data_IF_569904109988
#
_entry.id   IF_569904109988
#
_cell.length_a   1.000
_cell.length_b   1.000
_cell.length_c   1.000
_cell.angle_alpha   90.00
_cell.angle_beta   90.00
_cell.angle_gamma   90.00
#
_symmetry.space_group_name_H-M   'P 1'
#
loop_
_entity.id
_entity.type
_entity.pdbx_description
1 polymer ?
#
# COMPACT_ATOMS: atom_id res chain seq x y z
N UNK A 1 25.64 -3.12 14.41
CA UNK A 1 24.40 -3.08 14.33
C UNK A 1 23.85 -2.66 12.97
N UNK A 2 23.20 -3.40 12.05
CA UNK A 2 22.18 -2.41 11.41
C UNK A 2 21.63 -1.46 11.50
N UNK A 3 21.50 -0.27 11.11
CA UNK A 3 20.43 0.49 11.45
C UNK A 3 19.45 -0.18 10.41
N UNK A 4 18.62 0.13 11.37
CA UNK A 4 17.09 -0.31 10.80
C UNK A 4 16.78 0.19 9.55
N UNK A 5 16.51 -0.25 8.33
CA UNK A 5 16.56 0.65 6.93
C UNK A 5 14.70 1.05 7.08
N UNK A 6 14.56 2.02 7.18
CA UNK A 6 13.04 2.73 7.47
C UNK A 6 12.98 3.20 5.99
N UNK A 7 11.87 3.05 5.89
CA UNK A 7 11.36 3.86 4.13
C UNK A 7 10.20 4.73 4.47
N UNK A 8 9.72 6.05 4.54
CA UNK A 8 8.69 6.91 5.10
C UNK A 8 7.97 6.82 3.39
N UNK A 9 6.83 6.67 3.65
CA UNK A 9 5.61 6.51 2.38
C UNK A 9 5.36 8.22 2.74
N UNK A 10 5.61 8.56 1.62
CA UNK A 10 5.14 10.17 1.81
C UNK A 10 3.88 10.81 1.02
N UNK A 11 2.88 11.43 1.24
CA UNK A 11 1.37 11.97 0.48
C UNK A 11 0.64 10.78 0.70
N UNK A 12 -0.47 11.31 0.42
CA UNK A 12 -2.10 9.85 1.07
C UNK A 12 -2.23 10.29 2.05
N UNK A 13 -3.38 9.47 2.53
CA UNK A 13 -3.96 9.66 4.10
C UNK A 13 -4.79 10.33 4.53
N UNK A 14 -5.69 10.39 5.18
CA UNK A 14 -6.18 11.56 5.98
C UNK A 14 -6.27 11.59 7.37
N UNK A 15 -7.24 12.43 7.98
CA UNK A 15 -7.26 12.36 9.38
C UNK A 15 -8.61 11.45 9.76
N UNK A 16 -9.05 11.01 8.95
CA UNK A 16 -9.90 9.82 9.12
C UNK A 16 -9.43 8.78 9.51
N UNK A 17 -9.86 7.49 10.87
CA UNK A 17 -9.62 6.09 10.57
C UNK A 17 -10.90 5.47 10.76
N UNK A 18 -11.38 4.74 9.56
CA UNK A 18 -12.31 4.20 9.93
C UNK A 18 -12.10 2.46 10.02
N UNK A 19 -13.20 1.92 10.37
CA UNK A 19 -13.04 0.53 11.16
C UNK A 19 -12.60 -0.11 9.69
N UNK A 20 -11.66 -1.13 9.85
CA UNK A 20 -11.36 -2.75 8.50
C UNK A 20 -10.30 -1.78 8.06
N UNK A 21 -9.59 -0.55 8.29
CA UNK A 21 -8.60 0.09 7.22
C UNK A 21 -7.38 -1.12 7.13
N UNK A 22 -6.89 -1.94 8.70
CA UNK A 22 -5.82 -2.86 8.99
C UNK A 22 -6.20 -3.92 8.36
N UNK A 23 -6.99 -4.33 7.61
CA UNK A 23 -7.68 -5.17 6.76
C UNK A 23 -7.07 -5.35 5.18
N UNK A 24 -7.48 -4.02 4.87
CA UNK A 24 -7.13 -3.16 3.59
C UNK A 24 -5.58 -3.01 3.27
N UNK A 25 -4.76 -2.90 4.10
CA UNK A 25 -3.43 -2.82 4.04
C UNK A 25 -2.59 -4.20 4.37
N UNK A 26 -3.33 -5.16 5.90
CA UNK A 26 -2.57 -6.59 5.25
C UNK A 26 -2.85 -7.52 4.13
N UNK A 27 -4.23 -7.28 3.84
CA UNK A 27 -4.43 -7.55 2.40
C UNK A 27 -3.58 -7.71 0.93
N UNK A 28 -3.03 -6.22 1.25
CA UNK A 28 -2.57 -5.35 0.03
C UNK A 28 -1.05 -6.07 0.27
N UNK A 29 -0.47 -6.11 1.59
CA UNK A 29 0.41 -6.42 2.18
C UNK A 29 0.84 -7.93 1.48
N UNK A 30 -0.09 -8.73 1.78
CA UNK A 30 -0.03 -9.98 1.73
C UNK A 30 0.26 -10.53 -0.25
N UNK A 31 -0.65 -9.65 -1.02
CA UNK A 31 -0.77 -10.17 -2.55
C UNK A 31 0.77 -9.19 -2.96
N UNK A 32 1.08 -8.34 -2.56
CA UNK A 32 2.18 -7.51 -2.88
C UNK A 32 3.29 -8.18 -2.47
N UNK A 33 3.74 -9.11 -1.30
CA UNK A 33 4.08 -9.75 -0.46
C UNK A 33 4.69 -11.07 -1.63
N UNK A 34 3.77 -11.77 -1.85
CA UNK A 34 3.41 -13.13 -2.88
C UNK A 34 4.35 -12.41 -4.12
N UNK A 35 3.58 -12.01 -4.84
CA UNK A 35 3.73 -11.06 -6.20
C UNK A 35 5.38 -10.69 -6.19
N UNK A 36 5.84 -10.20 -5.52
CA UNK A 36 7.30 -10.12 -4.76
C UNK A 36 8.20 -11.25 -4.74
N UNK A 37 7.83 -12.25 -4.23
CA UNK A 37 8.47 -13.89 -4.19
C UNK A 37 8.04 -14.53 -5.07
N UNK A 38 7.46 -14.06 -6.23
CA UNK A 38 7.21 -15.14 -7.30
C UNK A 38 7.95 -14.40 -8.49
N UNK A 39 8.50 -13.34 -8.13
CA UNK A 39 9.96 -12.80 -9.15
C UNK A 39 11.10 -13.92 -8.72
N UNK A 40 11.73 -14.19 -8.45
CA UNK A 40 13.02 -14.92 -8.52
C UNK A 40 13.66 -13.75 -8.05
N UNK A 41 15.04 -13.55 -7.35
CA UNK A 41 15.96 -12.86 -7.20
C UNK A 41 16.96 -13.28 -8.01
N UNK A 42 17.17 -11.93 -8.24
CA UNK A 42 17.98 -12.02 -9.55
C UNK A 42 19.64 -12.54 -8.92
N UNK A 43 20.74 -12.52 -9.56
CA UNK A 43 21.96 -13.58 -8.90
C UNK A 43 22.49 -12.24 -8.25
N UNK A 44 22.43 -10.92 -8.95
CA UNK A 44 23.17 -9.77 -8.50
C UNK A 44 22.66 -9.18 -7.82
N UNK A 45 21.77 -9.22 -6.98
CA UNK A 45 21.01 -8.20 -5.78
C UNK A 45 21.93 -8.89 -4.25
N UNK A 46 22.43 -7.98 -3.73
CA UNK A 46 22.93 -8.53 -2.94
C UNK A 46 21.81 -8.59 -1.46
N UNK A 47 21.55 -8.07 -1.44
CA UNK A 47 19.95 -8.12 -0.52
C UNK A 47 18.41 -8.44 -0.70
N UNK A 48 17.85 -9.18 0.40
CA UNK A 48 16.39 -9.39 -0.05
C UNK A 48 15.66 -8.28 0.60
N UNK A 49 15.23 -6.96 -0.30
CA UNK A 49 14.24 -6.13 -0.28
C UNK A 49 12.78 -5.95 -0.32
N UNK A 50 12.35 -7.58 -0.75
CA UNK A 50 10.90 -7.96 -1.02
C UNK A 50 10.18 -7.50 0.07
N UNK A 51 10.44 -7.88 1.19
CA UNK A 51 9.02 -7.47 2.17
C UNK A 51 9.39 -5.68 2.71
N UNK A 52 10.50 -5.26 2.21
CA UNK A 52 10.30 -3.27 2.03
C UNK A 52 9.60 -3.23 1.49
N UNK A 53 10.12 -3.80 -0.23
CA UNK A 53 9.15 -3.28 -0.86
C UNK A 53 7.64 -3.07 -1.19
N UNK A 54 6.83 -4.63 -0.84
CA UNK A 54 5.63 -4.62 -0.56
C UNK A 54 5.26 -4.10 0.93
N UNK A 55 5.71 -3.85 1.79
CA UNK A 55 5.49 -3.44 3.01
C UNK A 55 5.17 -1.48 2.30
N UNK A 56 5.77 -1.19 1.38
CA UNK A 56 6.21 0.23 1.24
C UNK A 56 4.39 0.45 0.08
N UNK A 57 4.73 -0.69 -1.09
CA UNK A 57 3.67 -0.23 -2.18
C UNK A 57 2.19 -0.83 -1.39
N UNK A 58 2.00 -1.51 -0.69
CA UNK A 58 0.78 -1.60 0.50
C UNK A 58 0.25 -0.44 1.13
N UNK A 59 1.32 0.16 1.90
CA UNK A 59 0.98 1.50 2.84
C UNK A 59 0.70 2.41 1.99
N UNK A 60 1.41 2.51 0.61
CA UNK A 60 0.88 3.76 -0.34
C UNK A 60 -0.59 3.78 -1.20
N UNK A 61 -0.81 2.45 -1.65
CA UNK A 61 -2.06 1.90 -1.75
C UNK A 61 -3.06 2.14 -0.67
N UNK A 62 -3.12 1.71 0.67
CA UNK A 62 -4.18 1.95 1.85
C UNK A 62 -4.00 3.72 1.87
N UNK A 63 -3.08 4.06 1.60
CA UNK A 63 -3.08 6.02 1.99
C UNK A 63 -4.06 6.37 0.75
N UNK A 64 -3.14 6.00 -0.07
CA UNK A 64 -4.32 6.58 -1.50
C UNK A 64 -5.64 6.33 -1.50
N UNK A 65 -5.82 5.36 -1.23
CA UNK A 65 -7.15 4.61 -1.17
C UNK A 65 -7.86 5.81 0.01
N UNK A 66 -7.70 6.05 1.24
CA UNK A 66 -8.31 6.49 2.35
C UNK A 66 -7.94 7.70 1.49
N UNK A 67 -6.76 8.22 1.52
CA UNK A 67 -7.21 10.20 0.65
C UNK A 67 -8.18 10.24 -0.23
N UNK A 68 -8.63 9.41 -1.32
CA UNK A 68 -9.65 9.76 -2.18
C UNK A 68 -11.05 9.18 -1.54
N UNK A 69 -11.01 8.48 -0.91
CA UNK A 69 -12.12 7.99 -0.13
C UNK A 69 -12.12 8.96 0.52
N UNK A 70 -11.75 9.91 1.58
CA UNK A 70 -12.16 10.58 2.17
C UNK A 70 -12.38 12.11 1.37
N UNK A 71 -11.58 12.51 0.66
CA UNK A 71 -12.14 13.67 -0.36
C UNK A 71 -13.31 13.24 -0.63
N UNK A 72 -14.32 12.10 -1.01
CA UNK A 72 -15.44 11.84 -1.36
C UNK A 72 -16.36 11.89 -0.46
N UNK A 73 -15.74 10.99 0.93
CA UNK A 73 -17.11 10.70 1.65
C UNK A 73 -16.78 12.11 3.11
N UNK A 74 -15.47 12.61 2.94
CA UNK A 74 -15.21 13.47 4.19
C UNK A 74 -15.33 12.46 5.56
N UNK A 75 -16.20 12.77 6.35
CA UNK A 75 -15.83 12.39 8.14
C UNK A 75 -16.46 10.97 8.07
N UNK A 76 -17.61 10.90 7.03
CA UNK A 76 -18.51 9.56 7.08
C UNK A 76 -17.91 8.54 6.15
N UNK A 77 -16.62 8.76 5.42
CA UNK A 77 -15.88 7.24 5.02
C UNK A 77 -15.88 6.32 5.83
N UNK A 78 -16.44 5.22 5.17
CA UNK A 78 -16.00 3.77 5.96
C UNK A 78 -14.95 2.83 5.12
N UNK A 79 -14.54 1.46 5.43
CA UNK A 79 -14.04 0.79 4.91
C UNK A 79 -14.33 0.59 3.38
N UNK A 80 -15.32 0.20 3.15
CA UNK A 80 -15.92 -0.03 1.87
C UNK A 80 -15.83 1.10 0.84
N UNK A 81 -15.84 2.42 1.27
CA UNK A 81 -15.64 3.59 0.22
C UNK A 81 -14.25 3.49 -0.10
N UNK A 82 -13.11 3.00 0.62
CA UNK A 82 -12.13 2.61 0.14
C UNK A 82 -11.46 1.56 -0.62
N UNK A 83 -12.49 0.48 -0.84
CA UNK A 83 -12.29 -0.63 -1.48
C UNK A 83 -12.62 -0.37 -2.83
N UNK A 84 -13.76 0.84 -3.01
CA UNK A 84 -14.01 0.80 -3.69
C UNK A 84 -12.91 1.26 -4.44
N UNK A 85 -11.64 2.73 -4.08
CA UNK A 85 -11.14 3.36 -4.58
C UNK A 85 -9.81 2.17 -5.27
N UNK A 86 -9.57 1.34 -4.56
CA UNK A 86 -8.62 0.52 -4.99
C UNK A 86 -8.43 0.24 -6.95
N UNK A 87 -9.47 -0.34 -7.35
CA UNK A 87 -8.68 -0.31 -8.94
C UNK A 87 -8.13 1.11 -9.61
N UNK A 88 -9.15 2.03 -9.38
CA UNK A 88 -8.16 3.62 -9.33
C UNK A 88 -7.02 3.97 -9.18
N UNK A 89 -6.41 3.57 -7.84
CA UNK A 89 -5.39 3.61 -6.91
C UNK A 89 -4.21 2.75 -7.56
N UNK A 90 -4.84 1.28 -8.10
CA UNK A 90 -3.87 0.83 -8.26
C UNK A 90 -3.53 0.70 -9.64
N UNK A 91 -4.22 1.22 -10.45
CA UNK A 91 -3.58 1.81 -11.88
C UNK A 91 -3.08 3.14 -11.76
N UNK A 92 -3.21 4.08 -11.01
CA UNK A 92 -2.45 5.37 -11.23
C UNK A 92 -1.18 5.16 -10.36
N UNK A 93 -0.87 4.63 -9.41
CA UNK A 93 0.04 3.77 -8.83
C UNK A 93 0.89 2.80 -9.57
N UNK A 94 0.63 1.47 -9.89
CA UNK A 94 1.34 0.54 -10.55
C UNK A 94 1.25 -0.04 -11.35
N UNK A 95 0.17 0.59 -12.47
CA UNK A 95 0.08 0.21 -14.07
C UNK A 95 0.66 1.49 -15.19
N UNK A 96 0.96 2.09 -14.45
CA UNK A 96 1.73 3.67 -15.30
C UNK A 96 2.73 3.05 -16.00
N UNK A 97 2.75 2.59 -17.55
CA UNK A 97 3.94 2.39 -18.26
C UNK A 97 4.72 4.22 -18.50
#
# INVERSE_FOLDING_TARGET
MDYAKTIKVVGGGSGRRCGGQGDLLSGALATFYTWALQHGMEPDVPHDDRAMIACFAACRLTRECNARGFLKKGRGMVCSDMIEEIPYVFRDQFELH
#
